data_IF_499421806448
#
_entry.id   IF_499421806448
#
_cell.length_a   1.000
_cell.length_b   1.000
_cell.length_c   1.000
_cell.angle_alpha   90.00
_cell.angle_beta   90.00
_cell.angle_gamma   90.00
#
_symmetry.space_group_name_H-M   'P 1'
#
loop_
_entity.id
_entity.type
_entity.pdbx_description
1 polymer ?
#
# COMPACT_ATOMS: atom_id res chain seq x y z
N UNK A 1 -11.21 -3.86 -8.31
CA UNK A 1 -11.23 -3.86 -7.29
C UNK A 1 -9.58 -3.70 -6.33
N UNK A 2 -10.17 -3.16 -4.77
CA UNK A 2 -8.99 -2.37 -4.33
C UNK A 2 -8.89 -3.39 -2.95
N UNK A 3 -6.99 -3.76 -2.81
CA UNK A 3 -6.95 -4.14 -1.60
C UNK A 3 -6.08 -3.37 -1.00
N UNK A 4 -5.87 -3.37 0.64
CA UNK A 4 -4.77 -2.53 0.74
C UNK A 4 -4.05 -2.95 2.01
N UNK A 5 -3.01 -3.90 1.90
CA UNK A 5 -2.39 -4.45 2.73
C UNK A 5 -1.84 -3.97 3.31
N UNK A 6 -1.31 -4.12 4.84
CA UNK A 6 -1.17 -3.35 5.94
C UNK A 6 -0.09 -4.21 6.76
N UNK A 7 1.46 -3.67 6.76
CA UNK A 7 2.59 -4.67 6.80
C UNK A 7 2.56 -5.43 6.71
N UNK A 8 4.41 -5.61 6.78
CA UNK A 8 4.52 -6.63 5.83
C UNK A 8 4.20 -7.86 5.66
N UNK A 9 3.96 -8.61 6.56
CA UNK A 9 3.48 -9.87 6.20
C UNK A 9 2.34 -9.57 5.09
N UNK A 10 1.27 -8.81 5.47
CA UNK A 10 -0.09 -8.79 4.83
C UNK A 10 0.61 -8.54 3.18
N UNK A 11 1.56 -7.52 2.89
CA UNK A 11 2.08 -7.10 1.83
C UNK A 11 2.71 -8.61 0.79
N UNK A 12 3.49 -8.98 1.84
CA UNK A 12 4.10 -10.20 1.45
C UNK A 12 3.27 -11.12 0.58
N UNK A 13 1.99 -11.93 0.92
CA UNK A 13 1.14 -12.30 0.22
C UNK A 13 0.86 -12.10 -1.32
N UNK A 14 1.03 -11.06 -1.24
CA UNK A 14 0.38 -10.29 -2.89
C UNK A 14 1.92 -10.02 -3.42
N UNK A 15 3.04 -9.35 -3.15
CA UNK A 15 4.36 -8.50 -3.90
C UNK A 15 5.62 -9.67 -3.14
N UNK A 16 6.32 -9.66 -3.93
CA UNK A 16 7.67 -9.97 -3.66
C UNK A 16 8.24 -8.69 -3.14
N UNK A 17 9.63 -8.43 -1.93
CA UNK A 17 9.76 -7.11 -1.58
C UNK A 17 10.76 -7.57 -0.73
N UNK A 18 11.46 -6.71 -0.86
CA UNK A 18 12.39 -6.35 0.34
C UNK A 18 13.35 -5.40 1.83
N UNK A 19 12.18 -4.54 0.96
CA UNK A 19 12.27 -2.97 1.54
C UNK A 19 10.74 -2.57 1.53
N UNK A 20 10.28 -1.85 2.42
CA UNK A 20 8.61 -1.05 2.47
C UNK A 20 9.07 -0.24 0.99
N UNK A 21 9.98 0.71 1.28
CA UNK A 21 10.26 1.79 0.27
C UNK A 21 9.85 1.41 -1.21
N UNK A 22 9.95 0.13 -1.57
CA UNK A 22 9.75 -0.67 -2.64
C UNK A 22 8.35 -0.76 -3.15
N UNK A 23 7.29 -0.59 -2.11
CA UNK A 23 6.10 -1.17 -2.18
C UNK A 23 5.21 0.01 -1.99
N UNK A 24 5.09 0.71 -0.58
CA UNK A 24 4.49 1.56 -0.54
C UNK A 24 4.64 2.86 -1.05
N UNK A 25 3.64 3.94 -1.34
CA UNK A 25 3.27 4.85 -2.29
C UNK A 25 3.36 4.72 -3.93
N UNK A 26 2.88 3.65 -4.02
CA UNK A 26 2.94 3.30 -5.20
C UNK A 26 1.70 2.23 -5.63
N UNK A 27 0.69 2.44 -6.82
CA UNK A 27 -0.21 1.62 -6.92
C UNK A 27 0.14 0.28 -7.92
N UNK A 28 -0.16 -0.82 -6.89
CA UNK A 28 0.06 -1.87 -8.02
C UNK A 28 -0.75 -2.67 -8.29
N UNK A 29 -0.95 -2.61 -10.00
CA UNK A 29 -2.26 -3.80 -10.42
C UNK A 29 -1.72 -4.78 -10.34
N UNK A 30 -2.55 -5.96 -9.71
CA UNK A 30 -2.05 -7.45 -9.53
C UNK A 30 -3.48 -7.86 -10.37
N UNK A 31 -2.67 -8.97 -11.85
CA UNK A 31 -3.61 -9.82 -12.30
C UNK A 31 -3.40 -11.22 -11.62
N UNK A 32 -4.90 -11.51 -12.02
CA UNK A 32 -5.07 -13.35 -11.94
C UNK A 32 -6.25 -13.37 -11.89
N UNK A 33 -6.19 -14.57 -12.99
CA UNK A 33 -7.32 -15.08 -13.69
C UNK A 33 -8.40 -14.37 -14.59
N UNK A 34 -7.80 -13.66 -15.07
CA UNK A 34 -8.32 -12.57 -15.66
C UNK A 34 -8.75 -11.46 -14.76
N UNK A 35 -8.71 -11.32 -13.36
CA UNK A 35 -9.11 -10.23 -12.60
C UNK A 35 -7.70 -9.15 -12.76
N UNK A 36 -8.23 -8.05 -12.31
CA UNK A 36 -7.22 -7.22 -11.79
C UNK A 36 -7.70 -6.07 -10.55
N UNK A 37 -6.61 -6.47 -9.82
CA UNK A 37 -6.71 -5.96 -8.73
C UNK A 37 -6.07 -4.94 -8.49
N UNK A 38 -5.81 -3.68 -7.75
CA UNK A 38 -4.96 -2.19 -7.71
C UNK A 38 -5.00 -2.96 -5.60
N UNK A 39 -3.27 -3.23 -6.17
CA UNK A 39 -2.38 -2.85 -4.21
C UNK A 39 -2.26 -1.40 -3.69
N UNK A 40 -2.14 -0.87 -2.64
CA UNK A 40 -1.57 0.03 -2.38
C UNK A 40 -1.25 -0.57 -0.88
N UNK A 41 -0.25 -0.83 -0.79
CA UNK A 41 0.51 -1.13 0.47
C UNK A 41 0.51 0.06 1.48
N UNK A 42 0.07 -0.25 2.43
CA UNK A 42 0.62 0.74 3.77
C UNK A 42 1.13 -0.01 5.05
N UNK A 43 2.35 0.69 5.90
CA UNK A 43 3.12 0.40 7.15
C UNK A 43 1.86 -0.65 8.15
N UNK A 44 2.63 -1.03 9.01
CA UNK A 44 1.67 -1.13 10.02
C UNK A 44 1.90 -0.11 11.25
N UNK A 45 0.74 0.28 11.49
CA UNK A 45 0.37 1.43 12.54
C UNK A 45 1.23 1.17 14.09
N UNK A 46 2.32 0.27 13.69
CA UNK A 46 3.38 -0.22 15.37
C UNK A 46 3.79 0.93 16.22
N UNK A 47 3.55 0.94 17.08
CA UNK A 47 4.10 2.36 17.98
C UNK A 47 6.05 1.85 18.12
N UNK A 48 6.48 0.36 17.54
CA UNK A 48 7.31 0.07 17.53
C UNK A 48 8.11 0.71 16.46
N UNK A 49 7.17 0.52 14.86
CA UNK A 49 8.00 1.05 13.97
C UNK A 49 8.19 2.68 13.74
N UNK A 50 9.30 2.98 12.96
CA UNK A 50 9.90 4.21 12.98
C UNK A 50 9.70 4.51 11.54
N UNK A 51 9.68 3.61 10.77
CA UNK A 51 9.59 4.18 9.62
C UNK A 51 9.17 4.69 8.82
N UNK A 52 7.83 4.89 8.92
CA UNK A 52 6.90 6.12 8.68
C UNK A 52 6.75 7.81 9.16
N UNK A 53 7.92 7.73 10.12
CA UNK A 53 7.90 9.55 10.74
C UNK A 53 9.55 10.06 9.96
N UNK A 54 9.64 8.94 9.65
CA UNK A 54 11.37 9.63 8.84
C UNK A 54 10.98 9.75 7.26
N UNK A 55 11.49 10.66 6.51
CA UNK A 55 11.95 10.11 5.18
C UNK A 55 12.68 8.89 4.65
N UNK A 56 12.16 8.09 3.58
CA UNK A 56 11.49 8.04 2.69
C UNK A 56 10.13 7.84 3.27
N UNK A 57 10.19 7.17 4.25
CA UNK A 57 9.20 6.88 4.50
C UNK A 57 7.83 7.58 4.76
N UNK A 58 7.98 8.97 5.36
CA UNK A 58 6.81 9.44 5.75
C UNK A 58 5.81 10.23 4.55
N UNK A 59 7.04 10.13 2.90
CA UNK A 59 6.47 10.40 2.14
C UNK A 59 5.95 9.45 1.66
N UNK A 60 6.49 8.65 1.53
CA UNK A 60 5.39 7.28 0.53
C UNK A 60 4.23 7.09 1.42
N UNK A 61 4.55 6.99 2.48
CA UNK A 61 2.81 6.85 3.38
C UNK A 61 2.22 8.00 2.92
N UNK A 62 2.42 9.54 2.94
CA UNK A 62 1.58 10.14 2.46
C UNK A 62 1.04 10.07 0.91
N UNK A 63 2.12 9.77 0.32
CA UNK A 63 1.62 9.50 -1.52
C UNK A 63 0.74 8.16 -1.78
N UNK A 64 0.92 6.95 -0.62
CA UNK A 64 0.10 6.04 -0.41
C UNK A 64 -1.15 6.28 -0.21
N UNK A 65 -1.33 7.48 0.67
CA UNK A 65 -2.83 7.55 0.69
C UNK A 65 -3.87 8.50 0.30
N UNK A 66 -2.78 9.29 -0.59
CA UNK A 66 -3.19 10.42 -1.63
C UNK A 66 -3.68 9.00 -2.70
N UNK A 67 -3.24 7.92 -2.80
CA UNK A 67 -3.61 7.16 -4.41
C UNK A 67 -4.96 6.23 -3.82
N UNK A 68 -4.99 6.15 -2.49
CA UNK A 68 -6.26 5.44 -1.68
C UNK A 68 -7.00 6.24 -1.89
N UNK A 69 -7.25 7.51 -1.83
CA UNK A 69 -8.18 8.76 -1.35
C UNK A 69 -8.76 9.05 -2.55
N UNK A 70 -7.95 9.09 -4.06
CA UNK A 70 -8.28 8.93 -5.47
C UNK A 70 -9.03 7.98 -5.98
N UNK A 71 -8.59 6.86 -5.43
CA UNK A 71 -9.09 5.26 -6.10
C UNK A 71 -10.28 5.50 -6.77
N UNK A 72 -10.83 5.03 -7.52
CA UNK A 72 -12.43 4.80 -7.84
C UNK A 72 -13.39 3.90 -6.88
N UNK A 73 -12.58 3.01 -6.26
CA UNK A 73 -13.01 1.67 -5.12
C UNK A 73 -13.10 2.38 -4.24
N UNK A 74 -12.52 3.52 -3.42
CA UNK A 74 -12.52 3.94 -2.42
C UNK A 74 -13.56 5.39 -2.21
N UNK A 75 -13.79 5.67 -3.47
CA UNK A 75 -14.56 6.80 -3.80
C UNK A 75 -15.80 6.49 -4.00
N UNK A 76 -15.76 5.14 -4.30
CA UNK A 76 -17.18 4.84 -4.78
C UNK A 76 -18.11 3.84 -3.08
N UNK A 77 -16.85 4.15 -1.94
CA UNK A 77 -17.61 3.34 -0.44
C UNK A 77 -18.31 4.63 0.19
N UNK A 78 -18.01 6.02 -0.08
CA UNK A 78 -17.94 7.48 0.07
C UNK A 78 -19.35 7.59 -0.27
#
# INVERSE_FOLDING_TARGET
KLIIPVGKLAISQFLAFDRLNEVVGKKIVYSKNNYKIDIVSLPHPSGLSTWYKKDPGKKLLRDALEIIKKNYYWQSLL
#
